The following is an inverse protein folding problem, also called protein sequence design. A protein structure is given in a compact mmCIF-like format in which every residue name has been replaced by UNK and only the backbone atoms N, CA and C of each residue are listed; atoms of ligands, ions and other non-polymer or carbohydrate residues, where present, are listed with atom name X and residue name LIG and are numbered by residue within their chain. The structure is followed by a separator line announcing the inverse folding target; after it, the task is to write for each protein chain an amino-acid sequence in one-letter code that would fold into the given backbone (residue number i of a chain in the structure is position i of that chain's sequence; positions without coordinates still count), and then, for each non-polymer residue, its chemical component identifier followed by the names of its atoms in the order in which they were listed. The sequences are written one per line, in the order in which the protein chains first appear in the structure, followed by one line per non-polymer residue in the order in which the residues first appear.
data_IF_818086983543
#
_entry.id   IF_818086983543
#
_cell.length_a   1.000
_cell.length_b   1.000
_cell.length_c   1.000
_cell.angle_alpha   90.00
_cell.angle_beta   90.00
_cell.angle_gamma   90.00
#
_symmetry.space_group_name_H-M   'P 1'
#
loop_
_entity.id
_entity.type
_entity.pdbx_description
1 polymer ?
#
# COMPACT_ATOMS: atom_id res chain seq x y z
N UNK A 1 26.15 -0.37 22.92
CA UNK A 1 25.07 -1.71 23.56
C UNK A 1 24.37 -2.25 22.49
N UNK A 2 24.61 -3.08 22.07
CA UNK A 2 23.37 -3.36 20.60
C UNK A 2 22.24 -4.18 20.85
N UNK A 3 21.16 -3.86 20.43
CA UNK A 3 20.01 -4.16 20.76
C UNK A 3 19.31 -5.12 19.58
N UNK A 4 18.97 -6.51 20.28
CA UNK A 4 18.45 -7.41 18.88
C UNK A 4 17.54 -7.10 17.95
N UNK A 5 17.55 -7.02 16.66
CA UNK A 5 16.62 -7.04 16.15
C UNK A 5 15.44 -7.65 16.30
N UNK A 6 14.42 -7.58 16.71
CA UNK A 6 12.95 -8.47 16.80
C UNK A 6 12.51 -8.98 15.51
N UNK A 7 12.51 -10.66 15.57
CA UNK A 7 12.51 -11.44 14.46
C UNK A 7 10.96 -11.15 13.97
N UNK A 8 10.53 -10.55 12.94
CA UNK A 8 9.73 -10.23 12.08
C UNK A 8 8.89 -11.96 11.65
N UNK A 9 7.65 -12.00 12.53
CA UNK A 9 7.09 -13.29 12.55
C UNK A 9 6.60 -13.50 11.07
N UNK A 10 6.30 -12.49 10.20
CA UNK A 10 5.72 -12.31 9.15
C UNK A 10 6.91 -12.71 8.12
N UNK A 11 7.32 -14.08 7.82
CA UNK A 11 8.70 -13.95 7.02
C UNK A 11 7.77 -14.64 5.28
N UNK A 12 6.59 -14.38 5.20
CA UNK A 12 6.24 -14.47 3.65
C UNK A 12 6.17 -13.33 3.12
N UNK A 13 7.15 -13.30 1.89
CA UNK A 13 7.06 -12.02 0.99
C UNK A 13 8.61 -11.05 1.13
N UNK A 14 9.72 -11.74 1.03
CA UNK A 14 10.94 -11.07 1.56
C UNK A 14 11.20 -9.99 0.53
N UNK A 15 10.23 -9.32 -0.03
CA UNK A 15 11.10 -8.71 -1.31
C UNK A 15 10.00 -7.20 -0.53
N UNK A 16 10.80 -6.14 0.35
CA UNK A 16 10.90 -4.69 0.77
C UNK A 16 11.95 -3.91 -0.24
N UNK A 17 10.82 -2.87 -1.31
CA UNK A 17 11.46 -1.82 -2.00
C UNK A 17 10.78 -0.43 -1.18
N UNK A 18 11.39 0.10 -0.95
CA UNK A 18 11.93 1.62 -0.80
C UNK A 18 12.30 2.72 -1.70
N UNK A 19 11.06 3.00 -2.41
CA UNK A 19 11.05 4.05 -4.11
C UNK A 19 10.99 5.79 -3.36
N UNK A 20 11.15 6.34 -4.09
CA UNK A 20 10.81 7.66 -4.27
C UNK A 20 10.21 8.37 -4.98
N UNK A 21 9.38 8.64 -4.40
CA UNK A 21 8.25 8.64 -5.52
C UNK A 21 8.00 10.40 -5.57
N UNK A 22 8.43 11.06 -6.87
CA UNK A 22 8.72 12.76 -7.32
C UNK A 22 6.61 13.12 -7.17
N UNK A 23 5.86 12.48 -7.33
CA UNK A 23 4.38 12.85 -7.22
C UNK A 23 4.18 12.86 -5.90
N UNK A 24 4.76 12.16 -5.20
CA UNK A 24 4.15 12.24 -3.58
C UNK A 24 5.16 13.02 -2.89
N UNK A 25 6.30 13.22 -3.11
CA UNK A 25 7.38 14.20 -2.25
C UNK A 25 7.87 12.85 -1.46
N UNK A 26 7.27 11.87 -1.22
CA UNK A 26 7.60 11.33 -0.06
C UNK A 26 7.95 9.80 -0.77
N UNK A 27 8.64 9.41 -0.09
CA UNK A 27 9.22 8.11 0.18
C UNK A 27 8.17 6.67 0.45
N UNK A 28 8.01 6.21 -0.89
CA UNK A 28 6.87 4.69 -0.60
C UNK A 28 7.60 3.57 -0.17
N UNK A 29 6.59 2.55 0.39
CA UNK A 29 7.40 1.62 1.17
C UNK A 29 6.08 0.36 0.42
N UNK A 30 6.61 -0.66 -0.79
CA UNK A 30 5.94 -1.49 -1.14
C UNK A 30 6.72 -2.70 -0.75
N UNK A 31 5.59 -3.83 -0.68
CA UNK A 31 6.20 -5.23 -0.10
C UNK A 31 6.38 -6.37 -0.75
N UNK A 32 5.36 -6.12 -1.88
CA UNK A 32 5.53 -6.97 -2.83
C UNK A 32 6.03 -6.87 -4.13
N UNK A 33 6.62 -7.71 -5.18
CA UNK A 33 6.88 -7.13 -6.54
C UNK A 33 5.47 -6.75 -7.44
N UNK A 34 4.94 -7.11 -7.10
CA UNK A 34 3.41 -6.75 -7.78
C UNK A 34 3.15 -5.11 -7.84
N UNK A 35 3.16 -4.64 -6.39
CA UNK A 35 2.96 -2.86 -6.03
C UNK A 35 4.63 -2.70 -6.55
N UNK A 36 5.90 -3.37 -6.90
CA UNK A 36 6.82 -2.37 -7.65
C UNK A 36 6.33 -2.27 -9.00
N UNK A 37 5.96 -3.20 -9.74
CA UNK A 37 5.56 -2.97 -10.72
C UNK A 37 4.40 -2.31 -11.29
N UNK A 38 3.14 -2.43 -10.47
CA UNK A 38 1.96 -1.47 -10.41
C UNK A 38 2.89 -0.43 -10.00
N UNK A 39 3.37 0.20 -8.81
CA UNK A 39 4.29 1.55 -8.79
C UNK A 39 5.00 2.22 -9.90
N UNK A 40 5.70 1.49 -10.98
CA UNK A 40 6.67 1.91 -12.41
C UNK A 40 5.17 2.31 -12.93
N UNK A 41 4.46 1.85 -13.12
CA UNK A 41 3.26 2.18 -14.33
C UNK A 41 2.65 3.59 -13.59
N UNK A 42 2.30 3.25 -12.84
CA UNK A 42 1.82 4.44 -11.77
C UNK A 42 2.57 5.72 -11.65
N UNK A 43 4.01 5.31 -11.49
CA UNK A 43 5.13 6.84 -11.16
C UNK A 43 5.13 7.41 -12.70
N UNK A 44 5.35 6.72 -13.73
CA UNK A 44 5.43 6.74 -15.10
C UNK A 44 4.31 7.73 -16.47
N UNK A 45 2.92 6.99 -15.58
CA UNK A 45 1.66 7.78 -16.47
C UNK A 45 1.50 9.42 -15.95
N UNK A 46 1.69 10.16 -16.90
CA UNK A 46 2.01 11.67 -16.60
C UNK A 46 0.38 11.87 -15.92
N UNK A 47 -0.80 11.35 -16.41
CA UNK A 47 -2.53 11.63 -16.23
C UNK A 47 -2.22 11.13 -14.69
N UNK A 48 -1.33 10.23 -13.73
CA UNK A 48 -1.83 10.28 -12.45
C UNK A 48 -1.14 11.43 -11.30
N UNK A 49 -2.12 12.37 -10.98
CA UNK A 49 -1.63 13.39 -9.83
C UNK A 49 -0.95 13.08 -8.69
N UNK A 50 -1.88 11.85 -8.04
CA UNK A 50 -1.36 11.41 -6.96
C UNK A 50 -2.02 9.99 -6.82
N UNK A 51 -1.67 9.58 -6.01
CA UNK A 51 -1.99 7.94 -5.27
C UNK A 51 -1.34 7.51 -4.26
N UNK A 52 -2.02 6.37 -3.22
CA UNK A 52 -1.79 5.38 -2.25
C UNK A 52 -1.28 4.35 -2.30
N UNK A 53 -0.79 3.83 -1.65
CA UNK A 53 -0.15 2.56 -1.65
C UNK A 53 -0.81 1.44 -0.87
N UNK A 54 -1.69 2.13 0.08
CA UNK A 54 -2.50 1.44 0.78
C UNK A 54 -3.83 2.20 1.50
N UNK A 55 -4.54 2.27 0.37
CA UNK A 55 -5.67 3.03 1.02
C UNK A 55 -6.53 2.83 2.28
N UNK A 56 -6.64 3.43 3.49
CA UNK A 56 -6.94 3.21 4.82
C UNK A 56 -8.62 2.38 4.64
N UNK A 57 -8.54 2.01 5.64
CA UNK A 57 -10.05 1.38 5.80
C UNK A 57 -10.97 2.46 6.02
N UNK A 58 -12.01 2.63 4.79
CA UNK A 58 -13.20 3.75 4.74
C UNK A 58 -13.89 3.18 6.01
N UNK A 59 -14.50 4.34 6.58
CA UNK A 59 -15.53 3.66 7.62
C UNK A 59 -16.67 4.65 6.96
N UNK A 60 -17.72 4.17 6.48
CA UNK A 60 -18.94 4.10 5.76
C UNK A 60 -20.10 4.11 7.10
N UNK A 61 -20.99 5.21 7.27
CA UNK A 61 -22.08 5.32 8.06
C UNK A 61 -23.24 4.59 7.24
N UNK A 62 -24.07 3.55 6.37
CA UNK A 62 -25.07 2.94 6.05
C UNK A 62 -26.35 3.56 6.87
N UNK A 63 -27.24 4.45 7.09
CA UNK A 63 -28.15 4.46 7.85
C UNK A 63 -28.08 3.82 9.29
N UNK A 64 -27.10 4.99 10.08
CA UNK A 64 -26.69 4.97 11.50
C UNK A 64 -25.93 3.78 11.72
N UNK A 65 -25.24 3.15 10.83
CA UNK A 65 -24.63 1.43 11.39
C UNK A 65 -23.29 2.14 10.90
N UNK A 66 -22.30 1.79 11.64
CA UNK A 66 -20.66 2.23 10.91
C UNK A 66 -20.31 0.73 10.53
N UNK A 67 -20.34 0.43 9.32
CA UNK A 67 -19.85 -0.38 8.40
C UNK A 67 -18.13 0.19 7.93
N UNK A 68 -17.71 -0.91 7.99
CA UNK A 68 -16.11 -0.87 7.67
C UNK A 68 -16.00 -1.70 5.74
N UNK A 69 -16.06 -1.06 5.23
CA UNK A 69 -15.97 -1.10 3.85
C UNK A 69 -14.27 -1.27 3.77
N UNK A 70 -13.49 -2.64 3.23
CA UNK A 70 -12.40 -2.45 2.90
C UNK A 70 -12.25 -2.15 1.18
N UNK A 71 -11.68 -1.13 0.66
CA UNK A 71 -11.81 -0.95 -0.72
C UNK A 71 -10.98 -1.89 -1.63
N UNK A 72 -11.48 -2.79 -1.35
CA UNK A 72 -11.12 -4.13 -2.58
C UNK A 72 -12.44 -4.32 -3.01
N UNK A 73 -12.94 -4.70 -3.27
CA UNK A 73 -13.98 -5.08 -3.85
C UNK A 73 -13.44 -5.74 -5.41
N UNK A 74 -13.12 -7.21 -5.70
CA UNK A 74 -13.70 -7.43 -6.82
C UNK A 74 -13.40 -9.27 -6.22
N UNK A 75 -14.48 -9.89 -5.60
CA UNK A 75 -14.02 -11.48 -5.32
C UNK A 75 -14.48 -11.77 -6.45
N UNK A 76 -13.73 -12.28 -7.69
CA UNK A 76 -14.14 -13.04 -8.73
C UNK A 76 -14.94 -14.28 -8.37
N UNK A 77 -15.80 -14.13 -8.46
CA UNK A 77 -16.60 -15.64 -8.42
C UNK A 77 -16.45 -16.88 -8.97
#
# INVERSE_FOLDING_TARGET
MYSPVRKIENEMGRNRFYVFSKRLGREVRLYNSLQYDHWVLTETDLSVLDYCERPHKITVSVAGKVDYQTSYSREYK
#
